data_IF_917195392622
#
_entry.id   IF_917195392622
#
_cell.length_a   1.000
_cell.length_b   1.000
_cell.length_c   1.000
_cell.angle_alpha   90.00
_cell.angle_beta   90.00
_cell.angle_gamma   90.00
#
_symmetry.space_group_name_H-M   'P 1'
#
loop_
_entity.id
_entity.type
_entity.pdbx_description
1 polymer ?
#
# COMPACT_ATOMS: atom_id res chain seq x y z
N UNK A 1 -46.61 -27.24 -6.75
CA UNK A 1 -45.56 -26.17 -7.18
C UNK A 1 -46.56 -25.01 -6.35
N UNK A 2 -47.49 -25.00 -5.69
CA UNK A 2 -48.34 -23.80 -5.24
C UNK A 2 -47.82 -23.26 -4.07
N UNK A 3 -47.07 -23.80 -2.97
CA UNK A 3 -46.82 -22.93 -1.99
C UNK A 3 -46.31 -21.74 -2.01
N UNK A 4 -45.05 -21.61 -2.39
CA UNK A 4 -44.61 -20.19 -2.55
C UNK A 4 -45.25 -18.92 -2.76
N UNK A 5 -46.28 -19.64 -4.07
CA UNK A 5 -47.05 -18.27 -4.66
C UNK A 5 -48.06 -18.15 -4.08
N UNK A 6 -48.94 -19.05 -3.32
CA UNK A 6 -49.21 -19.09 -2.13
C UNK A 6 -49.21 -18.18 -0.81
N UNK A 7 -47.86 -18.35 -0.40
CA UNK A 7 -47.25 -17.65 0.87
C UNK A 7 -47.23 -15.89 0.26
N UNK A 8 -46.36 -15.66 -1.00
CA UNK A 8 -46.65 -14.49 -1.62
C UNK A 8 -47.86 -13.54 -1.29
N UNK A 9 -48.93 -14.59 -1.75
CA UNK A 9 -50.05 -13.62 -2.09
C UNK A 9 -50.65 -13.85 -0.46
N UNK A 10 -50.21 -14.62 -0.02
CA UNK A 10 -51.07 -14.71 1.52
C UNK A 10 -50.03 -13.48 2.22
N UNK A 11 -48.56 -13.08 2.35
CA UNK A 11 -48.04 -11.80 2.69
C UNK A 11 -48.87 -10.67 2.28
N UNK A 12 -48.54 -10.72 0.78
CA UNK A 12 -49.16 -8.96 0.49
C UNK A 12 -50.43 -8.81 1.01
N UNK A 13 -51.57 -9.89 0.95
CA UNK A 13 -52.75 -9.59 1.27
C UNK A 13 -53.18 -9.79 3.16
N UNK A 14 -51.93 -9.52 3.66
CA UNK A 14 -51.83 -9.85 5.46
C UNK A 14 -52.25 -8.32 6.18
N UNK A 15 -52.03 -7.14 5.14
CA UNK A 15 -51.91 -5.79 6.28
C UNK A 15 -50.82 -5.90 6.32
N UNK A 16 -49.77 -6.68 7.08
CA UNK A 16 -48.29 -6.09 7.43
C UNK A 16 -47.49 -5.15 6.97
N UNK A 17 -46.73 -4.52 7.61
CA UNK A 17 -45.86 -3.48 7.28
C UNK A 17 -44.61 -4.35 7.17
N UNK A 18 -43.26 -3.53 6.65
CA UNK A 18 -42.08 -4.23 6.61
C UNK A 18 -40.96 -3.48 6.59
N UNK A 19 -39.97 -3.42 7.25
CA UNK A 19 -39.07 -2.25 7.58
C UNK A 19 -37.71 -2.69 6.92
N UNK A 20 -36.63 -1.54 5.76
CA UNK A 20 -36.31 -2.30 5.38
C UNK A 20 -34.93 -2.17 5.29
N UNK A 21 -34.12 -3.12 5.01
CA UNK A 21 -32.74 -3.49 6.32
C UNK A 21 -31.88 -2.48 5.69
N UNK A 22 -31.57 -1.59 4.31
CA UNK A 22 -30.50 -1.50 3.65
C UNK A 22 -30.78 0.65 4.20
N UNK A 23 -32.03 0.68 4.08
CA UNK A 23 -32.65 1.95 4.06
C UNK A 23 -33.34 2.87 5.37
N UNK A 24 -33.71 1.53 6.33
CA UNK A 24 -34.41 1.61 7.42
C UNK A 24 -36.23 2.22 7.14
N UNK A 25 -36.81 2.35 5.74
CA UNK A 25 -37.58 2.50 5.64
C UNK A 25 -38.64 1.82 5.70
N UNK A 26 -40.33 1.85 6.22
CA UNK A 26 -40.78 0.98 6.78
C UNK A 26 -42.52 0.91 5.63
N UNK A 27 -42.94 0.28 4.92
CA UNK A 27 -43.36 0.33 3.93
C UNK A 27 -44.75 -1.15 4.36
N UNK A 28 -45.96 -0.89 3.77
CA UNK A 28 -46.63 -2.27 3.47
C UNK A 28 -46.11 -2.74 2.99
N UNK A 29 -45.84 -4.55 2.84
CA UNK A 29 -46.19 -5.43 2.44
C UNK A 29 -46.44 -5.78 0.83
N UNK A 30 -47.78 -5.10 1.12
CA UNK A 30 -48.82 -5.33 0.15
C UNK A 30 -47.99 -4.00 -1.39
N UNK A 31 -47.08 -3.35 -1.14
CA UNK A 31 -46.44 -2.47 -1.98
C UNK A 31 -45.11 -2.71 -2.48
N UNK A 32 -44.99 -3.86 -1.95
CA UNK A 32 -43.30 -4.78 -2.51
C UNK A 32 -43.54 -6.10 -3.64
N UNK A 33 -42.29 -5.68 -4.09
CA UNK A 33 -42.38 -7.00 -5.33
C UNK A 33 -41.73 -8.20 -5.05
N UNK A 34 -42.64 -8.78 -4.33
CA UNK A 34 -42.47 -10.28 -3.93
C UNK A 34 -42.01 -11.22 -4.97
N UNK A 35 -41.71 -12.29 -5.01
CA UNK A 35 -41.11 -13.20 -6.34
C UNK A 35 -40.53 -14.62 -5.52
N UNK A 36 -40.66 -15.52 -6.40
CA UNK A 36 -40.35 -16.81 -6.31
C UNK A 36 -38.48 -16.83 -6.89
N UNK A 37 -37.43 -17.11 -5.89
CA UNK A 37 -35.90 -16.57 -6.90
C UNK A 37 -35.82 -18.07 -7.27
N UNK A 38 -36.52 -19.07 -7.78
CA UNK A 38 -35.96 -20.25 -8.66
C UNK A 38 -36.52 -20.39 -9.31
N UNK A 39 -37.47 -18.72 -9.91
CA UNK A 39 -38.38 -18.53 -10.91
C UNK A 39 -37.74 -17.42 -11.66
N UNK A 40 -37.86 -16.96 -13.21
CA UNK A 40 -37.16 -16.23 -13.71
C UNK A 40 -37.96 -14.50 -13.10
N UNK A 41 -37.01 -13.98 -12.92
CA UNK A 41 -37.36 -12.52 -11.92
C UNK A 41 -38.08 -11.57 -12.87
N UNK A 42 -39.03 -10.94 -12.00
CA UNK A 42 -40.38 -9.79 -12.40
C UNK A 42 -39.01 -8.99 -13.18
N UNK A 43 -39.86 -8.35 -14.10
CA UNK A 43 -39.09 -7.15 -15.07
C UNK A 43 -38.31 -6.37 -14.50
N UNK A 44 -38.75 -5.62 -13.21
CA UNK A 44 -38.02 -4.40 -12.40
C UNK A 44 -37.19 -5.13 -12.00
N UNK A 45 -37.18 -6.70 -11.16
CA UNK A 45 -36.18 -6.88 -10.07
C UNK A 45 -34.92 -7.61 -11.12
N UNK A 46 -35.46 -7.96 -12.60
CA UNK A 46 -34.45 -8.35 -13.50
C UNK A 46 -33.94 -7.01 -14.08
N UNK A 47 -34.00 -6.25 -14.32
CA UNK A 47 -33.26 -4.72 -14.54
C UNK A 47 -32.70 -4.02 -13.42
N UNK A 48 -33.20 -4.14 -12.10
CA UNK A 48 -32.58 -3.90 -11.25
C UNK A 48 -30.99 -4.38 -10.87
N UNK A 49 -31.12 -5.92 -10.91
CA UNK A 49 -30.00 -6.97 -10.67
C UNK A 49 -29.02 -6.38 -11.79
N UNK A 50 -29.73 -6.52 -13.66
CA UNK A 50 -28.66 -5.90 -14.18
C UNK A 50 -27.89 -4.63 -14.22
N UNK A 51 -28.70 -3.55 -13.20
CA UNK A 51 -28.04 -2.28 -12.96
C UNK A 51 -26.27 -2.57 -11.72
N UNK A 52 -27.10 -3.13 -11.11
CA UNK A 52 -26.09 -3.97 -9.67
C UNK A 52 -25.02 -4.53 -10.53
N UNK A 53 -24.90 -5.72 -11.90
CA UNK A 53 -24.10 -6.36 -11.65
C UNK A 53 -22.93 -5.33 -12.89
N UNK A 54 -23.49 -4.38 -13.70
CA UNK A 54 -22.70 -3.55 -14.38
C UNK A 54 -21.86 -2.87 -13.12
N UNK A 55 -22.69 -1.90 -11.86
CA UNK A 55 -21.63 -1.24 -11.25
C UNK A 55 -20.74 -2.22 -10.70
N UNK A 56 -21.22 -3.51 -10.04
CA UNK A 56 -19.93 -4.45 -9.50
C UNK A 56 -18.84 -4.09 -10.86
N UNK A 57 -18.95 -4.12 -12.00
CA UNK A 57 -18.40 -4.82 -13.19
C UNK A 57 -17.20 -3.55 -12.91
N UNK A 58 -18.09 -2.35 -12.78
CA UNK A 58 -17.02 -1.45 -13.10
C UNK A 58 -15.83 -1.04 -11.65
N UNK A 59 -16.91 -1.33 -10.36
CA UNK A 59 -15.98 -1.59 -8.79
C UNK A 59 -14.70 -2.66 -9.23
N UNK A 60 -15.28 -3.35 -9.51
CA UNK A 60 -13.92 -4.83 -9.88
C UNK A 60 -12.79 -4.39 -11.19
N UNK A 61 -13.06 -3.71 -12.07
CA UNK A 61 -12.41 -3.05 -13.12
C UNK A 61 -11.64 -1.98 -12.18
N UNK A 62 -11.94 -0.91 -11.45
CA UNK A 62 -11.25 0.09 -10.43
C UNK A 62 -10.22 -0.83 -9.54
N UNK A 63 -10.80 -1.86 -9.09
CA UNK A 63 -10.10 -2.89 -7.97
C UNK A 63 -9.16 -3.24 -8.82
N UNK A 64 -9.12 -3.87 -9.64
CA UNK A 64 -8.40 -4.52 -10.55
C UNK A 64 -6.79 -3.62 -11.51
N UNK A 65 -7.00 -2.42 -11.86
CA UNK A 65 -6.17 -1.63 -12.20
C UNK A 65 -5.31 -0.95 -10.28
N UNK A 66 -5.75 -0.65 -9.37
CA UNK A 66 -5.70 -0.46 -8.26
C UNK A 66 -4.51 -1.36 -8.03
N UNK A 67 -5.05 -2.90 -7.80
CA UNK A 67 -3.81 -3.64 -7.22
C UNK A 67 -3.13 -3.76 -8.64
N UNK A 68 -2.72 -3.53 -9.76
CA UNK A 68 -1.91 -3.85 -10.89
C UNK A 68 -0.93 -2.68 -10.69
N UNK A 69 -1.01 -0.92 -9.76
CA UNK A 69 -0.42 -0.51 -9.49
C UNK A 69 0.69 -0.71 -7.91
N UNK A 70 -0.49 -1.48 -7.23
CA UNK A 70 0.65 -1.68 -6.12
C UNK A 70 1.53 -2.80 -6.68
N UNK A 71 1.22 -3.74 -7.64
CA UNK A 71 2.08 -4.69 -7.74
C UNK A 71 3.57 -4.33 -8.37
N UNK A 72 2.91 -2.80 -9.57
CA UNK A 72 4.17 -2.84 -9.89
C UNK A 72 5.35 -2.15 -8.72
N UNK A 73 4.55 -1.24 -8.00
CA UNK A 73 5.44 -0.56 -6.73
C UNK A 73 5.57 -1.78 -5.77
N UNK A 74 5.75 -2.82 -5.97
CA UNK A 74 6.20 -3.43 -5.06
C UNK A 74 7.40 -4.60 -5.50
N UNK A 75 7.10 -4.72 -7.04
CA UNK A 75 8.60 -4.93 -7.51
C UNK A 75 9.12 -4.03 -7.51
N UNK A 76 8.81 -2.96 -7.46
CA UNK A 76 10.10 -1.94 -7.72
C UNK A 76 10.72 -1.53 -6.88
N UNK A 77 10.00 -1.96 -5.31
CA UNK A 77 10.17 -1.98 -3.74
C UNK A 77 10.96 -3.24 -3.83
N UNK A 78 10.73 -4.65 -4.68
CA UNK A 78 11.47 -5.78 -4.15
C UNK A 78 12.54 -5.77 -4.78
N UNK A 79 12.96 -5.52 -5.91
CA UNK A 79 13.88 -5.41 -6.74
C UNK A 79 14.81 -4.09 -5.86
N UNK A 80 14.55 -2.58 -5.84
CA UNK A 80 15.27 -1.91 -4.70
C UNK A 80 15.43 -1.87 -3.56
N UNK A 81 14.57 -2.73 -2.82
CA UNK A 81 14.14 -2.21 -1.26
C UNK A 81 14.73 -3.82 -0.33
N UNK A 82 15.18 -4.49 -1.13
CA UNK A 82 16.08 -5.56 -0.96
C UNK A 82 17.97 -5.17 -0.51
N UNK A 83 18.26 -4.52 -1.68
CA UNK A 83 19.86 -3.75 -0.93
C UNK A 83 19.24 -2.72 -0.26
N UNK A 84 18.01 -1.94 0.27
CA UNK A 84 18.00 -1.06 0.83
C UNK A 84 18.00 -1.45 2.72
N UNK A 85 17.32 -2.33 2.59
CA UNK A 85 17.17 -2.95 3.62
C UNK A 85 18.27 -3.17 4.25
N UNK A 86 19.11 -4.34 3.27
CA UNK A 86 20.80 -5.11 3.47
C UNK A 86 21.33 -4.07 3.86
N UNK A 87 21.60 -2.94 3.32
CA UNK A 87 22.22 -1.70 3.66
C UNK A 87 22.04 -1.14 4.61
N UNK A 88 20.88 -0.78 5.60
CA UNK A 88 20.44 -0.58 6.73
C UNK A 88 21.20 -1.09 7.72
N UNK A 89 21.14 -2.86 7.85
CA UNK A 89 21.50 -3.32 8.70
C UNK A 89 22.63 -3.53 8.90
N UNK A 90 23.72 -2.92 8.28
CA UNK A 90 25.20 -2.97 7.72
C UNK A 90 26.23 -3.05 8.86
N UNK A 91 25.78 -1.65 10.02
CA UNK A 91 26.44 -1.45 10.69
C UNK A 91 26.19 -2.94 12.29
N UNK A 92 25.22 -3.44 12.08
CA UNK A 92 25.35 -4.42 12.82
C UNK A 92 25.75 -6.07 12.88
N UNK A 93 26.33 -5.75 11.41
CA UNK A 93 27.34 -6.85 10.18
C UNK A 93 28.44 -7.25 11.02
N UNK A 94 29.06 -8.21 11.67
CA UNK A 94 30.07 -8.62 12.48
C UNK A 94 31.01 -8.07 11.04
N UNK A 95 32.00 -7.09 11.07
CA UNK A 95 33.22 -7.03 10.94
C UNK A 95 32.49 -5.36 9.54
N UNK A 96 31.49 -5.09 10.13
CA UNK A 96 31.80 -3.46 9.41
C UNK A 96 32.98 -2.27 9.83
N UNK A 97 33.80 -2.89 11.34
CA UNK A 97 34.51 -2.03 11.82
C UNK A 97 34.26 -0.47 11.83
N UNK A 98 33.13 0.02 12.30
CA UNK A 98 32.89 1.09 12.66
C UNK A 98 32.02 0.92 14.01
N UNK A 99 31.87 1.48 15.13
CA UNK A 99 31.20 2.08 16.08
C UNK A 99 29.76 2.23 15.72
N UNK A 100 28.29 1.29 15.94
CA UNK A 100 27.29 1.60 15.98
C UNK A 100 26.52 3.29 16.18
N UNK A 101 27.00 3.40 17.40
CA UNK A 101 26.26 4.40 18.06
C UNK A 101 27.37 5.87 16.73
N UNK A 102 27.81 5.80 16.27
CA UNK A 102 29.27 6.76 15.59
C UNK A 102 28.44 6.59 14.06
N UNK A 103 27.52 5.62 13.70
CA UNK A 103 27.01 5.82 12.36
C UNK A 103 25.56 6.32 11.77
N UNK A 104 25.45 6.98 11.11
CA UNK A 104 24.21 7.96 10.83
C UNK A 104 23.47 7.67 9.52
N UNK A 105 22.84 6.81 9.19
CA UNK A 105 21.95 6.17 7.92
C UNK A 105 21.28 7.15 7.65
N UNK A 106 21.47 7.65 6.10
CA UNK A 106 20.62 8.65 5.23
C UNK A 106 20.48 7.76 4.17
N UNK A 107 20.45 6.23 3.70
CA UNK A 107 20.22 5.82 1.98
C UNK A 107 20.60 6.85 1.04
N UNK A 108 19.65 7.15 -0.16
CA UNK A 108 20.56 7.97 -1.25
C UNK A 108 20.61 9.08 -0.96
N UNK A 109 21.53 10.04 -1.82
CA UNK A 109 22.91 9.54 -2.28
C UNK A 109 23.92 8.79 -1.58
N UNK A 110 23.94 8.86 0.00
CA UNK A 110 24.99 8.24 0.62
C UNK A 110 24.33 7.74 1.96
N UNK A 111 24.83 6.51 1.64
CA UNK A 111 23.54 5.40 2.56
C UNK A 111 24.02 6.04 4.30
N UNK A 112 25.89 6.00 4.78
CA UNK A 112 26.36 6.44 5.84
C UNK A 112 26.76 7.71 6.04
N UNK A 113 26.24 8.59 6.99
CA UNK A 113 27.45 9.68 7.57
C UNK A 113 28.31 8.76 9.06
N UNK A 114 29.50 8.97 8.91
CA UNK A 114 30.08 7.90 10.33
C UNK A 114 30.85 8.94 11.16
N UNK A 115 30.69 9.53 12.16
CA UNK A 115 31.26 9.88 12.95
C UNK A 115 32.15 9.47 14.15
N UNK A 116 33.27 9.11 13.68
CA UNK A 116 34.14 8.34 14.64
C UNK A 116 34.44 8.84 15.74
N UNK A 117 34.44 8.09 17.05
CA UNK A 117 34.70 8.60 18.42
C UNK A 117 33.41 9.38 18.92
N UNK A 118 32.62 9.45 18.34
CA UNK A 118 31.51 10.65 18.76
C UNK A 118 30.92 9.61 19.97
N UNK A 119 30.32 8.56 19.93
CA UNK A 119 30.18 7.95 21.45
C UNK A 119 31.12 8.08 22.55
N UNK A 120 32.45 8.33 22.62
CA UNK A 120 33.39 8.68 23.61
C UNK A 120 33.77 9.90 23.89
N UNK A 121 32.99 10.91 22.72
CA UNK A 121 32.80 12.16 23.08
C UNK A 121 33.51 12.67 22.71
N UNK A 122 34.44 12.67 21.29
CA UNK A 122 35.16 13.39 20.46
C UNK A 122 35.26 12.84 19.33
N UNK A 123 35.07 13.59 18.10
CA UNK A 123 35.00 13.19 16.68
C UNK A 123 36.32 13.51 15.99
N UNK A 124 36.68 12.13 16.02
CA UNK A 124 38.28 12.18 15.12
C UNK A 124 37.80 12.44 13.80
N UNK A 125 37.55 11.92 12.96
CA UNK A 125 36.83 11.84 11.57
C UNK A 125 35.43 11.48 11.18
N UNK A 126 35.05 12.49 10.46
CA UNK A 126 33.64 11.73 9.29
C UNK A 126 33.78 11.34 8.07
N UNK A 127 33.27 10.25 8.28
CA UNK A 127 33.15 9.03 6.80
C UNK A 127 31.71 9.18 6.27
N UNK A 128 31.81 10.23 5.11
CA UNK A 128 30.95 9.81 4.19
C UNK A 128 30.84 8.42 3.55
N UNK A 129 30.05 7.42 3.71
CA UNK A 129 30.09 6.15 3.38
C UNK A 129 28.96 5.56 2.24
N UNK A 130 28.79 4.71 1.16
CA UNK A 130 28.05 4.73 0.22
C UNK A 130 28.07 3.05 -0.36
N UNK A 131 26.98 2.33 0.30
CA UNK A 131 27.84 0.58 0.21
C UNK A 131 27.05 -0.06 -1.21
N UNK A 132 28.29 -0.38 -1.60
CA UNK A 132 27.78 -1.07 -2.64
C UNK A 132 28.02 -2.48 -2.82
N UNK A 133 26.89 -3.57 -2.59
CA UNK A 133 26.74 -4.47 -3.25
C UNK A 133 27.12 -5.07 -4.41
N UNK A 134 28.52 -5.82 -4.43
CA UNK A 134 28.97 -6.51 -5.96
C UNK A 134 30.18 -6.14 -6.44
N UNK A 135 30.99 -7.04 -7.16
CA UNK A 135 32.34 -6.63 -7.84
C UNK A 135 32.23 -5.21 -8.95
N UNK A 136 31.27 -4.56 -9.58
CA UNK A 136 30.98 -4.30 -10.67
C UNK A 136 30.21 -2.77 -9.93
N UNK A 137 30.11 -2.53 -9.10
CA UNK A 137 29.47 -1.56 -8.48
C UNK A 137 30.29 0.12 -7.73
N UNK A 138 29.96 0.40 -9.54
CA UNK A 138 30.76 2.08 -9.06
C UNK A 138 29.55 3.22 -8.75
N UNK A 139 30.38 4.23 -8.23
CA UNK A 139 29.11 5.51 -8.01
C UNK A 139 28.58 5.83 -9.32
N UNK A 140 27.33 6.24 -8.92
CA UNK A 140 26.28 7.00 -9.40
C UNK A 140 26.89 8.45 -9.96
N UNK A 141 26.74 9.04 -11.09
CA UNK A 141 26.94 10.15 -11.27
C UNK A 141 26.10 11.38 -10.06
N UNK A 142 25.61 11.37 -9.42
CA UNK A 142 25.57 12.40 -8.11
C UNK A 142 26.43 12.00 -7.41
N UNK A 143 26.57 10.51 -6.68
CA UNK A 143 27.83 9.88 -5.88
C UNK A 143 29.04 10.69 -6.20
N UNK A 144 29.37 10.15 -7.75
CA UNK A 144 30.73 11.37 -7.63
C UNK A 144 30.94 12.67 -7.70
N UNK A 145 29.79 13.17 -7.93
CA UNK A 145 29.52 14.65 -7.40
C UNK A 145 29.92 15.42 -5.98
N UNK A 146 29.05 14.13 -4.96
CA UNK A 146 29.38 14.53 -3.68
C UNK A 146 31.10 14.25 -3.36
N UNK A 147 31.18 12.63 -3.92
CA UNK A 147 32.87 12.54 -3.32
C UNK A 147 34.15 13.38 -3.67
N UNK A 148 33.80 14.14 -4.94
CA UNK A 148 34.44 14.71 -5.33
C UNK A 148 34.22 16.61 -4.68
N UNK A 149 33.01 16.87 -4.19
CA UNK A 149 33.07 18.14 -3.45
C UNK A 149 33.78 17.92 -1.91
N UNK A 150 33.36 16.89 -1.51
CA UNK A 150 34.00 16.55 -0.20
C UNK A 150 35.93 16.25 -0.07
N UNK A 151 36.34 15.76 -1.61
CA UNK A 151 37.55 15.68 -2.05
C UNK A 151 38.02 16.98 -2.11
N UNK A 152 37.63 17.81 -2.60
CA UNK A 152 37.82 19.71 -2.68
C UNK A 152 37.72 20.44 -1.62
N UNK A 153 37.10 19.89 -0.39
CA UNK A 153 36.84 20.67 0.62
C UNK A 153 35.77 21.65 1.06
N UNK A 154 34.77 21.27 0.10
CA UNK A 154 33.59 22.30 -0.53
C UNK A 154 32.44 21.47 0.50
N UNK A 155 32.74 21.72 2.06
CA UNK A 155 32.01 21.25 3.33
C UNK A 155 31.63 22.02 3.81
N UNK A 156 30.41 22.17 4.67
CA UNK A 156 30.02 23.44 4.88
C UNK A 156 29.12 23.19 6.52
N UNK A 157 29.57 23.44 7.67
CA UNK A 157 29.14 23.34 9.02
C UNK A 157 27.88 24.52 9.29
N UNK A 158 26.44 24.55 9.58
CA UNK A 158 25.88 25.72 9.60
C UNK A 158 24.77 25.84 10.81
N UNK A 159 25.06 26.68 11.45
CA UNK A 159 23.49 26.61 12.94
C UNK A 159 22.39 27.64 12.33
N UNK A 160 21.13 27.29 12.62
CA UNK A 160 20.09 28.12 12.19
C UNK A 160 19.72 28.67 13.19
#
# INVERSE_FOLDING_TARGET
>A
MTEISDLISSIQNSGLDAECPECGETSALSSWTLFDGLKPFPADAEQKKKEMEAELKVYWDKLKEAKGRIQISERSAAAGGKGKIVEGLIPVMKGFGYEMEDCRFLANPIDYIIFEGAAQGNVDHITFMDIKAGKSADLDTHQRKIRDAIKNNDVKFKVL
#
